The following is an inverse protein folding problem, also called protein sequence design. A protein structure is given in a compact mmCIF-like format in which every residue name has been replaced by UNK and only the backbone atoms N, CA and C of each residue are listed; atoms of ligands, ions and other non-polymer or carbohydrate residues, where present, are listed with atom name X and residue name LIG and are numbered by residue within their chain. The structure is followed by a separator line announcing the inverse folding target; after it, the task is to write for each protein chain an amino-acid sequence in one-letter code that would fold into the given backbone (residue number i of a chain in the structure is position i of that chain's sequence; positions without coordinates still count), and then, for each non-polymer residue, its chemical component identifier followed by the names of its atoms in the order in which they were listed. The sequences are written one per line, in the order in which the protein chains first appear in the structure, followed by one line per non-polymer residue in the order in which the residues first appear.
data_IF_184260573053
#
_entry.id   IF_184260573053
#
_cell.length_a   1.000
_cell.length_b   1.000
_cell.length_c   1.000
_cell.angle_alpha   90.00
_cell.angle_beta   90.00
_cell.angle_gamma   90.00
#
_symmetry.space_group_name_H-M   'P 1'
#
loop_
_entity.id
_entity.type
_entity.pdbx_description
1 polymer ?
#
# COMPACT_ATOMS: atom_id res chain seq x y z
N UNK A 1 54.41 -14.68 18.83
CA UNK A 1 53.07 -14.34 18.97
C UNK A 1 52.24 -14.83 19.54
N UNK A 2 51.67 -14.87 20.97
CA UNK A 2 50.97 -15.95 21.77
C UNK A 2 49.49 -16.18 21.28
N UNK A 3 48.72 -15.40 20.51
CA UNK A 3 48.04 -15.65 19.87
C UNK A 3 47.72 -16.84 19.01
N UNK A 4 48.46 -16.83 17.95
CA UNK A 4 48.65 -18.38 17.09
C UNK A 4 49.01 -19.34 17.63
N UNK A 5 49.24 -19.49 18.76
CA UNK A 5 49.86 -20.85 19.84
C UNK A 5 48.09 -21.03 20.06
N UNK A 6 47.22 -19.96 20.88
CA UNK A 6 46.07 -20.42 20.87
C UNK A 6 45.31 -20.78 20.02
N UNK A 7 45.29 -20.16 19.08
CA UNK A 7 44.92 -20.75 17.70
C UNK A 7 45.09 -22.08 17.44
N UNK A 8 46.35 -22.30 17.37
CA UNK A 8 46.50 -23.83 17.25
C UNK A 8 45.91 -24.68 18.04
N UNK A 9 45.76 -24.46 19.31
CA UNK A 9 45.32 -25.07 20.69
C UNK A 9 44.27 -25.52 20.50
N UNK A 10 42.94 -24.64 19.90
CA UNK A 10 41.81 -24.10 19.84
C UNK A 10 41.15 -24.49 18.35
N UNK A 11 41.86 -25.19 17.83
CA UNK A 11 41.33 -24.84 16.18
C UNK A 11 40.00 -25.87 16.02
N UNK A 12 39.51 -26.35 16.26
CA UNK A 12 38.39 -27.24 16.09
C UNK A 12 37.21 -25.99 16.54
N UNK A 13 37.00 -25.23 17.78
CA UNK A 13 36.12 -24.19 18.26
C UNK A 13 36.23 -22.95 17.52
N UNK A 14 37.27 -22.88 16.42
CA UNK A 14 37.44 -21.66 15.52
C UNK A 14 36.48 -22.01 14.43
N UNK A 15 36.88 -23.53 14.12
CA UNK A 15 36.08 -24.26 12.87
C UNK A 15 34.91 -23.42 12.83
N UNK A 16 33.96 -24.51 14.35
CA UNK A 16 32.57 -24.03 14.70
C UNK A 16 32.31 -22.51 14.96
N UNK A 17 33.27 -21.65 15.62
CA UNK A 17 32.73 -20.20 14.87
C UNK A 17 32.87 -20.20 13.45
N UNK A 18 33.14 -20.57 12.53
CA UNK A 18 33.21 -20.07 11.31
C UNK A 18 32.47 -20.82 10.67
N UNK A 19 31.57 -22.01 10.64
CA UNK A 19 30.57 -22.28 10.04
C UNK A 19 29.14 -21.98 10.73
N UNK A 20 29.36 -21.91 12.50
CA UNK A 20 27.95 -20.98 12.42
C UNK A 20 28.38 -19.49 12.08
N UNK A 21 29.12 -18.69 12.06
CA UNK A 21 29.05 -17.58 11.40
C UNK A 21 28.66 -17.48 9.99
N UNK A 22 28.68 -18.43 9.32
CA UNK A 22 28.33 -18.84 7.88
C UNK A 22 26.91 -18.81 7.62
N UNK A 23 26.18 -19.63 8.73
CA UNK A 23 24.84 -19.70 8.77
C UNK A 23 24.34 -18.53 9.18
N UNK A 24 24.81 -17.84 9.91
CA UNK A 24 23.85 -16.95 10.50
C UNK A 24 24.28 -15.42 9.05
N UNK A 25 25.67 -15.27 8.70
CA UNK A 25 25.40 -14.56 7.98
C UNK A 25 24.45 -14.41 6.64
N UNK A 26 24.40 -15.36 6.13
CA UNK A 26 23.38 -16.12 5.30
C UNK A 26 22.26 -16.08 5.60
N UNK A 27 21.83 -16.59 7.03
CA UNK A 27 20.66 -16.24 7.28
C UNK A 27 19.94 -14.81 7.46
N UNK A 28 21.03 -14.06 7.92
CA UNK A 28 20.37 -12.68 8.09
C UNK A 28 20.24 -11.66 6.88
N UNK A 29 21.82 -12.45 5.55
CA UNK A 29 21.92 -11.18 4.87
C UNK A 29 20.96 -12.03 3.94
N UNK A 30 20.83 -10.82 2.54
CA UNK A 30 19.87 -11.68 1.32
C UNK A 30 18.87 -11.64 1.28
N UNK A 31 18.35 -11.93 -0.39
CA UNK A 31 16.92 -11.81 -0.54
C UNK A 31 16.30 -12.81 -0.38
N UNK A 32 16.92 -13.55 0.79
CA UNK A 32 15.54 -14.58 1.02
C UNK A 32 16.49 -14.64 2.59
N UNK A 33 17.00 -13.60 3.30
CA UNK A 33 17.19 -13.74 4.70
C UNK A 33 16.08 -13.49 5.63
N UNK A 34 16.05 -13.20 6.69
CA UNK A 34 15.50 -12.66 8.12
C UNK A 34 14.81 -11.44 7.63
N UNK A 35 15.77 -10.00 7.41
CA UNK A 35 15.24 -9.35 6.85
C UNK A 35 14.75 -8.54 5.78
N UNK A 36 14.50 -9.42 4.92
CA UNK A 36 14.28 -9.14 3.48
C UNK A 36 12.44 -10.34 3.59
N UNK A 37 12.88 -10.99 4.15
CA UNK A 37 11.25 -11.78 5.11
C UNK A 37 10.35 -10.52 5.75
N UNK A 38 11.42 -9.87 6.33
CA UNK A 38 10.33 -8.62 7.32
C UNK A 38 9.94 -7.85 6.05
N UNK A 39 10.68 -7.32 5.41
CA UNK A 39 10.36 -6.32 4.86
C UNK A 39 9.32 -6.59 3.38
N UNK A 40 9.82 -7.68 2.72
CA UNK A 40 8.15 -8.05 2.07
C UNK A 40 7.25 -8.69 2.63
N UNK A 41 7.07 -9.07 3.88
CA UNK A 41 5.70 -9.30 4.95
C UNK A 41 5.19 -7.75 5.13
N UNK A 42 5.55 -6.46 5.48
CA UNK A 42 5.02 -5.40 5.73
C UNK A 42 5.20 -4.37 4.36
N UNK A 43 5.83 -4.77 3.08
CA UNK A 43 5.08 -4.68 1.97
C UNK A 43 4.04 -5.64 1.33
N UNK A 44 3.82 -6.67 1.91
CA UNK A 44 2.72 -7.09 1.34
C UNK A 44 1.62 -6.38 1.92
N UNK A 45 1.51 -6.51 3.17
CA UNK A 45 0.44 -5.64 4.25
C UNK A 45 -0.27 -4.13 3.58
N UNK A 46 0.95 -3.45 3.16
CA UNK A 46 0.82 -2.15 2.43
C UNK A 46 -0.27 -2.31 1.05
N UNK A 47 0.11 -3.61 -0.06
CA UNK A 47 -0.47 -3.70 -0.88
C UNK A 47 -1.74 -4.66 -0.97
N UNK A 48 -2.01 -4.59 0.49
CA UNK A 48 -3.22 -5.57 1.02
C UNK A 48 -4.31 -4.03 1.26
N UNK A 49 -3.55 -3.10 1.85
CA UNK A 49 -4.30 -1.95 2.01
C UNK A 49 -4.61 -1.16 1.04
N UNK A 50 -3.77 -0.73 0.08
CA UNK A 50 -4.07 -0.24 -1.36
C UNK A 50 -5.34 -0.95 -2.03
N UNK A 51 -5.00 -2.20 -2.18
CA UNK A 51 -6.23 -2.90 -2.84
C UNK A 51 -7.58 -3.14 -2.61
N UNK A 52 -7.37 -2.64 -0.68
CA UNK A 52 -8.69 -2.35 -0.44
C UNK A 52 -9.71 -1.29 -0.31
N UNK A 53 -8.45 -0.28 -1.01
CA UNK A 53 -8.76 1.34 -0.97
C UNK A 53 -9.10 1.33 -2.33
N UNK A 54 -8.49 0.84 -3.58
CA UNK A 54 -8.79 0.86 -4.69
C UNK A 54 -9.87 0.07 -4.96
N UNK A 55 -10.18 -0.73 -4.50
CA UNK A 55 -11.84 -1.61 -4.01
C UNK A 55 -12.74 -0.78 -3.97
N UNK A 56 -12.31 -0.29 -2.99
CA UNK A 56 -13.87 0.92 -2.45
C UNK A 56 -13.80 1.86 -3.51
N UNK A 57 -12.77 2.68 -4.00
CA UNK A 57 -13.19 3.41 -5.07
C UNK A 57 -13.55 3.03 -6.53
N UNK A 58 -13.30 1.66 -7.09
CA UNK A 58 -13.79 1.10 -8.05
C UNK A 58 -14.94 0.95 -8.12
N UNK A 59 -15.46 0.43 -6.69
CA UNK A 59 -16.82 0.22 -6.15
C UNK A 59 -17.88 1.45 -6.43
N UNK A 60 -17.65 2.53 -5.98
CA UNK A 60 -17.85 3.81 -6.23
C UNK A 60 -18.59 4.62 -7.35
N UNK A 61 -17.14 4.28 -8.25
CA UNK A 61 -17.23 4.36 -9.67
C UNK A 61 -18.09 3.59 -10.43
N UNK A 62 -17.97 2.54 -10.16
CA UNK A 62 -19.14 1.42 -10.64
C UNK A 62 -20.65 1.74 -10.44
N UNK A 63 -20.77 1.98 -9.42
CA UNK A 63 -22.21 2.66 -8.62
C UNK A 63 -22.89 3.50 -9.74
N UNK A 64 -21.65 4.33 -9.73
CA UNK A 64 -22.08 5.94 -10.23
C UNK A 64 -21.77 5.44 -12.01
N UNK A 65 -21.24 4.80 -12.45
CA UNK A 65 -21.69 4.42 -13.72
C UNK A 65 -22.71 3.23 -13.80
N UNK A 66 -22.93 2.84 -13.10
CA UNK A 66 -24.21 1.69 -13.16
C UNK A 66 -25.45 2.63 -13.01
N UNK A 67 -25.48 3.68 -12.30
CA UNK A 67 -26.74 5.19 -12.62
C UNK A 67 -26.76 5.66 -13.83
N UNK A 68 -25.98 5.66 -14.43
CA UNK A 68 -25.86 6.36 -15.75
C UNK A 68 -25.95 5.20 -16.84
N UNK A 69 -25.87 4.09 -16.67
CA UNK A 69 -25.69 3.01 -17.79
C UNK A 69 -26.74 2.03 -17.64
N UNK A 70 -27.14 1.16 -18.47
CA UNK A 70 -28.81 0.27 -18.85
C UNK A 70 -29.78 1.33 -18.50
N UNK A 71 -29.89 1.54 -17.30
CA UNK A 71 -31.54 2.64 -17.22
C UNK A 71 -31.15 3.50 -16.41
N UNK A 72 -31.13 4.82 -17.00
CA UNK A 72 -30.39 5.87 -16.34
C UNK A 72 -31.86 6.48 -15.13
N UNK A 73 -30.40 6.64 -14.18
CA UNK A 73 -31.15 7.14 -12.92
C UNK A 73 -31.18 8.79 -13.07
N UNK A 74 -32.89 9.55 -13.71
CA UNK A 74 -33.14 11.29 -13.59
C UNK A 74 -32.66 11.57 -12.62
N UNK A 75 -32.76 11.59 -11.36
CA UNK A 75 -32.50 12.71 -10.04
C UNK A 75 -30.95 12.16 -9.69
N UNK A 76 -30.23 11.56 -10.01
CA UNK A 76 -28.31 11.20 -10.36
C UNK A 76 -28.25 12.39 -11.37
N UNK A 77 -28.85 12.07 -12.57
CA UNK A 77 -28.39 12.86 -13.58
C UNK A 77 -28.71 14.32 -13.48
N UNK A 78 -29.75 14.68 -12.84
CA UNK A 78 -30.24 16.25 -12.29
C UNK A 78 -29.46 17.18 -11.39
N UNK A 79 -28.64 15.68 -10.33
CA UNK A 79 -27.41 16.20 -9.46
C UNK A 79 -26.39 16.62 -10.22
N UNK A 80 -26.27 15.70 -11.30
CA UNK A 80 -24.41 15.93 -11.48
C UNK A 80 -24.85 17.19 -12.59
N UNK A 81 -25.89 17.19 -13.10
CA UNK A 81 -25.95 18.67 -14.22
C UNK A 81 -26.45 20.04 -13.22
N UNK A 82 -26.68 20.18 -12.21
CA UNK A 82 -26.70 20.99 -11.20
C UNK A 82 -25.28 21.20 -10.19
N UNK A 83 -24.81 19.81 -9.96
CA UNK A 83 -23.37 20.05 -9.63
C UNK A 83 -22.02 20.62 -10.88
N UNK A 84 -22.26 20.10 -11.81
CA UNK A 84 -21.48 20.56 -13.00
C UNK A 84 -21.45 21.87 -13.53
N UNK A 85 -22.70 22.43 -13.39
CA UNK A 85 -23.01 23.30 -15.34
C UNK A 85 -24.10 24.37 -13.99
N UNK A 86 -23.96 24.00 -12.81
CA UNK A 86 -25.13 24.74 -12.00
C UNK A 86 -26.12 25.82 -12.17
N UNK A 87 -27.32 25.06 -13.33
CA UNK A 87 -27.94 25.01 -13.57
C UNK A 87 -29.31 24.79 -12.63
N UNK A 88 -30.48 25.22 -12.64
CA UNK A 88 -31.50 24.84 -11.90
C UNK A 88 -32.97 25.45 -13.17
N UNK A 89 -34.06 25.36 -12.55
CA UNK A 89 -35.06 25.19 -13.31
C UNK A 89 -35.98 27.12 -13.54
N UNK A 90 -36.49 27.01 -14.46
CA UNK A 90 -36.61 28.29 -14.90
C UNK A 90 -37.60 28.90 -14.07
N UNK A 91 -38.14 28.30 -12.94
CA UNK A 91 -38.85 28.96 -11.93
C UNK A 91 -37.80 28.96 -10.80
N UNK A 92 -36.63 28.41 -10.55
CA UNK A 92 -35.91 28.46 -9.55
C UNK A 92 -34.99 30.11 -9.36
N UNK A 93 -34.78 30.70 -8.39
CA UNK A 93 -33.45 31.71 -8.20
C UNK A 93 -32.06 30.80 -7.61
N UNK A 94 -30.95 31.15 -8.49
CA UNK A 94 -29.88 30.27 -7.80
C UNK A 94 -28.88 31.36 -6.97
N UNK A 95 -28.70 31.28 -5.93
CA UNK A 95 -27.92 32.19 -5.30
C UNK A 95 -26.55 31.75 -5.36
N UNK A 96 -25.38 32.20 -5.77
CA UNK A 96 -24.25 31.56 -5.23
C UNK A 96 -23.16 32.44 -3.90
N UNK A 97 -23.31 31.94 -2.76
CA UNK A 97 -22.57 32.35 -1.39
C UNK A 97 -21.19 32.19 -2.07
N UNK A 98 -20.41 33.32 -1.77
CA UNK A 98 -19.04 33.77 -1.29
C UNK A 98 -18.90 33.45 -0.47
N UNK A 99 -17.95 32.28 0.27
CA UNK A 99 -17.67 31.92 1.53
C UNK A 99 -16.10 32.96 1.31
N UNK A 100 -16.45 34.33 2.17
CA UNK A 100 -15.09 34.85 2.32
C UNK A 100 -14.34 34.27 2.94
N UNK A 101 -12.83 33.36 2.45
CA UNK A 101 -12.17 33.32 3.65
C UNK A 101 -10.87 34.14 3.31
#
# INVERSE_FOLDING_TARGET
MRFLHVLKRKKILFLNIFLFSYVLINFFDGNRGFFSYLDKKNHIEDLVEDKKNLIKQLNIIEHKNNLLSGKINLDFLDILIREKFKFGHSDEIIIKLNEQN
#
